data_IF_829849171330
#
_entry.id   IF_829849171330
#
_cell.length_a   1.000
_cell.length_b   1.000
_cell.length_c   1.000
_cell.angle_alpha   90.00
_cell.angle_beta   90.00
_cell.angle_gamma   90.00
#
_symmetry.space_group_name_H-M   'P 1'
#
loop_
_entity.id
_entity.type
_entity.pdbx_description
1 polymer ?
#
# COMPACT_ATOMS: atom_id res chain seq x y z
N UNK A 1 9.37 40.30 -16.51
CA UNK A 1 10.46 40.06 -15.50
C UNK A 1 9.29 40.71 -14.13
N UNK A 2 8.19 39.55 -13.74
CA UNK A 2 7.81 39.64 -11.88
C UNK A 2 6.38 38.73 -12.07
N UNK A 3 6.04 37.99 -13.15
CA UNK A 3 5.02 37.23 -12.68
C UNK A 3 5.65 35.50 -12.73
N UNK A 4 6.59 35.14 -11.58
CA UNK A 4 7.40 34.22 -11.43
C UNK A 4 7.24 33.91 -10.09
N UNK A 5 6.84 34.13 -8.81
CA UNK A 5 7.37 34.09 -7.49
C UNK A 5 6.72 33.86 -6.58
N UNK A 6 5.12 33.80 -6.50
CA UNK A 6 4.37 33.72 -5.40
C UNK A 6 2.82 32.72 -5.58
N UNK A 7 2.70 31.62 -5.41
CA UNK A 7 1.95 30.40 -5.17
C UNK A 7 1.83 29.14 -5.88
N UNK A 8 3.53 28.75 -5.06
CA UNK A 8 3.95 28.06 -3.79
C UNK A 8 1.97 28.02 -2.80
N UNK A 9 2.56 26.34 -2.86
CA UNK A 9 1.28 25.95 -1.52
C UNK A 9 -0.05 25.97 -2.15
N UNK A 10 -0.48 24.67 -1.99
CA UNK A 10 -1.40 23.78 -1.99
C UNK A 10 -2.29 22.66 -2.54
N UNK A 11 -1.50 21.60 -3.39
CA UNK A 11 -1.92 20.65 -3.56
C UNK A 11 -0.62 19.72 -3.52
N UNK A 12 0.06 19.57 -2.66
CA UNK A 12 -0.12 18.24 -2.31
C UNK A 12 0.21 16.91 -3.07
N UNK A 13 1.91 16.50 -3.12
CA UNK A 13 2.39 15.44 -2.50
C UNK A 13 1.77 14.63 -3.14
N UNK A 14 1.23 13.98 -3.86
CA UNK A 14 1.16 13.01 -4.29
C UNK A 14 2.66 12.48 -4.75
N UNK A 15 3.27 12.13 -3.56
CA UNK A 15 4.58 11.31 -3.00
C UNK A 15 3.93 10.04 -2.15
N UNK A 16 2.55 9.45 -3.17
CA UNK A 16 2.39 8.16 -2.79
C UNK A 16 4.25 7.48 -3.17
N UNK A 17 5.35 7.90 -2.70
CA UNK A 17 5.97 7.01 -2.48
C UNK A 17 5.25 5.40 -2.05
N UNK A 18 5.71 4.76 -3.19
CA UNK A 18 5.46 3.42 -3.61
C UNK A 18 6.57 2.83 -2.50
N UNK A 19 6.10 2.49 -1.30
CA UNK A 19 6.87 1.96 -0.38
C UNK A 19 6.86 0.55 -0.63
N UNK A 20 7.71 0.10 -1.83
CA UNK A 20 8.22 -1.08 -1.31
C UNK A 20 8.82 -1.36 -0.45
N UNK A 21 8.07 -2.26 0.78
CA UNK A 21 8.11 -2.57 2.27
C UNK A 21 9.89 -2.97 2.40
N UNK A 22 10.21 -2.61 2.65
CA UNK A 22 11.69 -2.87 3.38
C UNK A 22 11.54 -4.53 3.38
N UNK A 23 12.70 -5.25 3.12
CA UNK A 23 11.83 -6.91 3.61
C UNK A 23 12.09 -6.79 5.60
N UNK A 24 12.71 -5.92 6.02
CA UNK A 24 13.05 -6.17 7.46
C UNK A 24 11.34 -5.40 7.95
N UNK A 25 10.33 -4.98 7.43
CA UNK A 25 9.01 -4.19 7.80
C UNK A 25 8.14 -5.41 8.23
N UNK A 26 7.60 -5.47 9.56
CA UNK A 26 7.02 -6.78 9.74
C UNK A 26 5.73 -7.14 8.85
N UNK A 27 4.95 -8.24 8.63
CA UNK A 27 3.95 -7.95 8.31
C UNK A 27 2.69 -7.04 8.67
N UNK A 28 2.58 -7.21 9.71
CA UNK A 28 2.09 -6.17 10.80
C UNK A 28 2.03 -4.58 10.16
N UNK A 29 2.44 -3.91 10.30
CA UNK A 29 3.57 -2.80 9.63
C UNK A 29 3.05 -2.49 7.94
N UNK A 30 3.72 -3.71 7.36
CA UNK A 30 2.99 -3.91 5.76
C UNK A 30 1.76 -3.84 5.97
N UNK A 31 0.77 -3.85 6.73
CA UNK A 31 -0.35 -4.71 6.81
C UNK A 31 -1.26 -3.23 6.97
N UNK A 32 -0.40 -2.37 7.77
CA UNK A 32 -1.39 -1.35 8.77
C UNK A 32 -1.00 -0.49 7.25
N UNK A 33 -0.01 0.19 6.52
CA UNK A 33 0.45 0.89 5.36
C UNK A 33 -0.80 0.42 4.20
N UNK A 34 -0.74 -0.54 3.91
CA UNK A 34 -1.64 -0.88 3.03
C UNK A 34 -3.26 -0.89 3.08
N UNK A 35 -3.47 -1.08 4.48
CA UNK A 35 -4.80 -0.85 4.49
C UNK A 35 -5.06 0.98 5.08
N UNK A 36 -4.24 1.65 4.75
CA UNK A 36 -4.17 3.06 4.70
C UNK A 36 -3.70 3.57 3.07
N UNK A 37 -3.15 3.02 2.62
CA UNK A 37 -2.81 3.23 0.98
C UNK A 37 -4.48 2.75 0.05
N UNK A 38 -5.21 1.78 0.90
CA UNK A 38 -6.17 1.29 0.34
C UNK A 38 -7.70 2.47 0.48
N UNK A 39 -7.43 3.09 1.64
CA UNK A 39 -8.86 3.61 2.41
C UNK A 39 -9.52 4.05 1.21
N UNK A 40 -10.86 4.08 1.30
CA UNK A 40 -11.99 4.28 0.48
C UNK A 40 -11.91 4.37 -0.98
N UNK A 41 -10.52 3.42 -1.92
CA UNK A 41 -10.75 2.63 -2.89
C UNK A 41 -11.34 1.54 -3.06
N UNK A 42 -12.54 1.14 -3.58
CA UNK A 42 -13.34 0.07 -4.02
C UNK A 42 -13.06 -0.50 -5.51
N UNK A 43 -11.78 -0.18 -5.91
CA UNK A 43 -11.65 -1.13 -7.13
C UNK A 43 -11.60 -2.69 -6.99
N UNK A 44 -11.61 -3.44 -7.95
CA UNK A 44 -11.63 -4.92 -7.65
C UNK A 44 -9.79 -4.87 -7.43
N UNK A 45 -8.69 -4.57 -7.69
CA UNK A 45 -7.59 -4.96 -6.88
C UNK A 45 -7.74 -4.28 -5.46
N UNK A 46 -8.31 -3.13 -5.24
CA UNK A 46 -8.29 -2.87 -3.59
C UNK A 46 -9.35 -3.73 -3.09
N UNK A 47 -9.78 -4.46 -3.31
CA UNK A 47 -10.57 -5.40 -2.45
C UNK A 47 -9.89 -6.69 -2.49
N UNK A 48 -9.18 -6.99 -3.37
CA UNK A 48 -8.57 -8.09 -3.72
C UNK A 48 -7.11 -8.14 -2.68
N UNK A 49 -6.73 -7.08 -2.80
CA UNK A 49 -5.51 -6.21 -1.93
C UNK A 49 -5.73 -6.36 -0.48
N UNK A 50 -6.67 -6.21 -0.01
CA UNK A 50 -7.33 -6.83 1.06
C UNK A 50 -7.42 -8.12 1.92
N UNK A 51 -7.98 -8.71 0.89
CA UNK A 51 -8.37 -10.39 0.97
C UNK A 51 -7.15 -11.36 1.22
N UNK A 52 -5.93 -10.89 0.46
CA UNK A 52 -4.40 -11.03 0.37
C UNK A 52 -3.92 -10.50 1.75
N UNK A 53 -4.00 -9.60 1.72
CA UNK A 53 -3.47 -8.68 3.32
C UNK A 53 -4.14 -9.81 4.71
N UNK A 54 -5.46 -9.61 4.76
CA UNK A 54 -5.92 -10.70 5.60
C UNK A 54 -5.52 -12.11 5.64
N UNK A 55 -5.26 -13.06 4.18
CA UNK A 55 -4.67 -14.20 4.56
C UNK A 55 -3.13 -14.11 5.02
N UNK A 56 -2.53 -12.92 4.49
CA UNK A 56 -0.80 -13.17 5.37
C UNK A 56 -1.29 -12.88 6.87
N UNK A 57 -2.37 -11.87 6.96
CA UNK A 57 -1.73 -12.13 8.67
C UNK A 57 -2.75 -13.45 9.69
N UNK A 58 -3.85 -14.19 9.12
CA UNK A 58 -3.73 -15.14 9.47
C UNK A 58 -2.90 -16.53 9.03
N UNK A 59 -1.93 -16.10 8.09
CA UNK A 59 -0.68 -17.37 8.17
C UNK A 59 0.26 -16.86 8.97
N UNK A 60 0.62 -15.63 9.21
CA UNK A 60 1.30 -15.30 10.31
C UNK A 60 0.68 -15.42 11.70
N UNK A 61 -0.54 -15.60 12.00
CA UNK A 61 -1.03 -16.29 13.38
C UNK A 61 -0.39 -17.49 13.48
N UNK A 62 -0.61 -18.74 12.03
CA UNK A 62 -0.27 -19.78 12.53
C UNK A 62 1.53 -20.14 12.61
N UNK A 63 2.25 -18.75 12.63
CA UNK A 63 3.62 -18.72 13.01
C UNK A 63 4.75 -19.27 10.91
N UNK A 64 3.46 -19.18 9.73
CA UNK A 64 3.74 -19.46 8.47
C UNK A 64 4.49 -17.90 8.36
N UNK A 65 5.44 -17.36 8.78
CA UNK A 65 5.90 -16.10 7.99
C UNK A 65 6.46 -16.00 6.82
N UNK A 66 6.96 -17.66 5.87
CA UNK A 66 7.55 -17.29 4.89
C UNK A 66 5.63 -17.19 3.79
N UNK A 67 5.17 -17.80 4.19
CA UNK A 67 3.89 -18.23 3.28
C UNK A 67 3.08 -16.66 3.40
N UNK A 68 2.78 -15.75 5.39
CA UNK A 68 2.59 -14.73 5.06
C UNK A 68 3.09 -13.55 4.37
N UNK A 69 4.51 -13.43 4.26
CA UNK A 69 5.49 -12.79 3.49
C UNK A 69 4.97 -12.51 2.11
N UNK A 70 4.72 -13.62 1.32
CA UNK A 70 4.01 -14.10 0.18
C UNK A 70 3.13 -13.39 -0.27
N UNK A 71 2.09 -13.84 0.65
CA UNK A 71 0.61 -13.31 0.48
C UNK A 71 0.67 -11.72 0.81
N UNK A 72 1.22 -10.97 1.45
CA UNK A 72 1.49 -9.24 1.83
C UNK A 72 2.20 -8.92 0.79
N UNK A 73 2.80 -9.46 -0.12
CA UNK A 73 3.53 -9.34 -1.59
C UNK A 73 2.93 -9.09 -2.44
N UNK A 74 1.54 -9.97 -2.51
CA UNK A 74 1.03 -10.08 -3.65
C UNK A 74 -0.56 -9.03 -3.16
N UNK A 75 -0.37 -8.80 -1.75
CA UNK A 75 -1.64 -7.89 -1.77
C UNK A 75 -1.10 -6.32 -2.16
N UNK A 76 0.24 -5.76 -1.73
CA UNK A 76 0.85 -4.50 -2.25
C UNK A 76 0.83 -4.88 -3.78
N UNK A 77 1.13 -5.36 -4.70
CA UNK A 77 1.15 -5.90 -6.26
C UNK A 77 -0.52 -4.95 -6.84
N UNK A 78 -1.34 -5.72 -6.06
CA UNK A 78 -3.06 -5.48 -6.56
C UNK A 78 -3.09 -3.95 -5.51
N UNK A 79 -2.37 -3.43 -4.53
CA UNK A 79 -2.78 -2.62 -4.06
C UNK A 79 -2.01 -1.23 -4.72
N UNK A 80 -0.68 -1.42 -5.32
CA UNK A 80 -0.04 -0.16 -6.37
C UNK A 80 -1.00 -0.36 -7.84
N UNK A 81 -1.60 -1.75 -8.08
CA UNK A 81 -2.73 -1.57 -9.40
C UNK A 81 -3.59 -0.89 -9.05
N UNK A 82 -4.15 -1.04 -7.86
CA UNK A 82 -5.14 0.10 -7.58
C UNK A 82 -4.82 1.29 -7.59
N UNK A 83 -4.10 1.65 -6.85
CA UNK A 83 -3.46 3.09 -6.83
C UNK A 83 -2.76 3.56 -8.40
N UNK A 84 -2.48 3.12 -9.02
CA UNK A 84 -1.36 2.88 -10.39
C UNK A 84 -2.24 2.85 -11.71
N UNK A 85 -3.32 2.89 -12.04
CA UNK A 85 -4.41 3.36 -12.87
C UNK A 85 -4.11 4.99 -13.00
N UNK A 86 -3.27 5.76 -13.47
CA UNK A 86 -2.88 6.83 -14.18
C UNK A 86 -3.06 6.95 -15.81
#
# INVERSE_FOLDING_TARGET
MKRLTLLAAAMLMCMGTASAGSWTDSVDDRADALATQLKGNNSYHAHLARELADVAMEEKSQHDTGVARTFMAKAEEHAAQAGGSK
#
